data_IF_737522573082
#
_entry.id   IF_737522573082
#
_cell.length_a   1.000
_cell.length_b   1.000
_cell.length_c   1.000
_cell.angle_alpha   90.00
_cell.angle_beta   90.00
_cell.angle_gamma   90.00
#
_symmetry.space_group_name_H-M   'P 1'
#
loop_
_entity.id
_entity.type
_entity.pdbx_description
1 polymer ?
#
# COMPACT_ATOMS: atom_id res chain seq x y z
N UNK A 1 -0.35 -13.27 6.24
CA UNK A 1 0.41 -11.88 7.00
C UNK A 1 0.42 -10.74 6.25
N UNK A 2 -0.17 -9.66 6.48
CA UNK A 2 0.06 -8.01 5.80
C UNK A 2 1.20 -7.77 6.40
N UNK A 3 1.80 -7.25 5.57
CA UNK A 3 2.55 -5.98 5.81
C UNK A 3 2.40 -4.36 5.67
N UNK A 4 2.39 -3.66 6.26
CA UNK A 4 2.03 -2.18 6.35
C UNK A 4 3.05 -1.38 6.93
N UNK A 5 3.29 -0.15 6.20
CA UNK A 5 4.30 0.95 7.68
C UNK A 5 3.25 1.27 8.63
N UNK A 6 1.99 1.32 7.89
CA UNK A 6 0.98 1.63 9.15
C UNK A 6 0.90 1.23 10.51
N UNK A 7 1.99 -0.28 10.21
CA UNK A 7 1.86 -0.60 11.64
C UNK A 7 2.34 -0.25 12.77
N UNK A 8 3.75 0.13 11.96
CA UNK A 8 4.79 0.79 12.53
C UNK A 8 3.90 1.96 13.82
N UNK A 9 3.25 2.91 13.14
CA UNK A 9 2.36 3.94 13.82
C UNK A 9 1.09 3.14 14.59
N UNK A 10 0.91 2.04 14.95
CA UNK A 10 -0.28 1.65 15.72
C UNK A 10 0.35 1.25 16.74
N UNK A 11 0.27 2.38 17.93
CA UNK A 11 0.72 2.31 19.11
C UNK A 11 -0.88 1.27 20.25
N UNK A 12 -1.39 0.44 21.00
CA UNK A 12 -1.71 0.12 22.18
C UNK A 12 -3.51 0.32 21.29
N UNK A 13 -3.19 0.49 19.93
CA UNK A 13 -5.10 0.01 19.03
C UNK A 13 -5.17 2.29 18.51
N UNK A 14 -4.34 2.37 19.17
CA UNK A 14 -4.25 4.10 18.19
C UNK A 14 -3.23 4.22 17.24
N UNK A 15 -3.78 4.70 16.18
CA UNK A 15 -2.86 5.55 15.00
C UNK A 15 -2.17 6.96 15.41
N UNK A 16 -0.86 6.85 15.74
CA UNK A 16 0.25 8.14 15.78
C UNK A 16 0.91 8.06 15.11
N UNK A 17 0.87 9.05 13.85
CA UNK A 17 1.48 9.17 13.04
C UNK A 17 2.80 10.08 13.39
N UNK A 18 4.53 9.90 13.21
CA UNK A 18 5.19 10.72 12.64
C UNK A 18 6.41 10.60 11.91
N UNK A 19 6.08 11.50 10.77
CA UNK A 19 6.68 11.64 9.50
C UNK A 19 8.12 11.19 9.68
N UNK A 20 9.11 11.70 10.86
CA UNK A 20 10.43 11.53 10.67
C UNK A 20 10.93 10.01 10.76
N UNK A 21 9.54 9.17 11.25
CA UNK A 21 9.89 8.07 11.45
C UNK A 21 9.42 6.88 10.24
N UNK A 22 8.85 7.67 9.02
CA UNK A 22 8.46 6.95 7.66
C UNK A 22 9.47 6.02 7.23
N UNK A 23 11.07 6.61 7.18
CA UNK A 23 11.91 5.19 7.03
C UNK A 23 12.07 4.33 7.76
N UNK A 24 11.80 4.55 9.21
CA UNK A 24 12.04 3.12 10.19
C UNK A 24 10.61 2.29 9.93
N UNK A 25 9.55 3.31 9.80
CA UNK A 25 7.80 2.72 9.58
C UNK A 25 8.28 1.62 7.62
N UNK A 26 8.53 2.49 6.75
CA UNK A 26 9.64 1.28 5.49
C UNK A 26 10.27 0.09 5.84
N UNK A 27 11.55 0.33 6.40
CA UNK A 27 12.05 -0.80 7.28
C UNK A 27 11.61 -1.50 8.33
N UNK A 28 10.42 -1.43 9.01
CA UNK A 28 9.98 -2.31 9.56
C UNK A 28 8.75 -3.42 8.93
N UNK A 29 8.03 -2.71 8.00
CA UNK A 29 7.29 -3.66 6.91
C UNK A 29 8.16 -4.09 5.98
N UNK A 30 9.29 -3.97 5.27
CA UNK A 30 10.25 -4.74 4.44
C UNK A 30 10.56 -6.14 5.31
N UNK A 31 11.59 -5.67 6.35
CA UNK A 31 11.55 -6.69 7.62
C UNK A 31 10.66 -7.59 8.02
N UNK A 32 9.47 -7.12 8.01
CA UNK A 32 7.98 -8.22 8.34
C UNK A 32 7.45 -8.93 7.20
N UNK A 33 7.89 -8.79 6.01
CA UNK A 33 7.67 -9.17 4.55
C UNK A 33 8.57 -10.29 4.49
N UNK A 34 9.80 -9.77 4.42
CA UNK A 34 10.86 -10.55 4.81
C UNK A 34 11.30 -11.76 5.63
N UNK A 35 10.26 -11.48 6.64
CA UNK A 35 10.29 -12.20 7.97
C UNK A 35 9.27 -13.56 7.47
N UNK A 36 8.18 -12.88 6.72
CA UNK A 36 7.09 -14.04 6.40
C UNK A 36 7.58 -14.77 5.10
N UNK A 37 8.49 -14.40 4.11
CA UNK A 37 9.10 -14.97 3.44
C UNK A 37 9.97 -16.20 3.56
N UNK A 38 10.86 -15.63 5.02
CA UNK A 38 11.96 -16.80 5.34
C UNK A 38 11.54 -18.05 6.26
N UNK A 39 9.79 -18.36 6.82
CA UNK A 39 9.41 -19.32 7.58
C UNK A 39 9.65 -20.26 6.53
N UNK A 40 9.34 -21.54 7.09
CA UNK A 40 9.35 -22.64 6.37
C UNK A 40 8.09 -22.78 6.08
N UNK A 41 7.29 -23.37 4.79
CA UNK A 41 6.00 -23.31 3.73
C UNK A 41 5.17 -23.71 4.93
N UNK A 42 5.71 -25.04 5.71
CA UNK A 42 4.15 -25.31 6.68
C UNK A 42 4.42 -24.23 8.15
N UNK A 43 4.77 -23.89 8.45
CA UNK A 43 4.94 -22.47 9.47
C UNK A 43 5.13 -21.36 8.95
N UNK A 44 5.22 -21.15 7.78
CA UNK A 44 4.81 -19.75 7.29
C UNK A 44 3.51 -19.45 7.16
N UNK A 45 3.08 -18.17 6.81
CA UNK A 45 1.49 -17.34 6.16
C UNK A 45 1.55 -18.15 4.68
N UNK A 46 0.40 -18.46 4.25
CA UNK A 46 0.23 -19.16 2.89
C UNK A 46 0.63 -17.27 1.96
N UNK A 47 0.35 -16.46 2.77
CA UNK A 47 0.38 -15.97 1.80
C UNK A 47 1.03 -14.39 2.39
N UNK A 48 1.47 -13.81 1.92
CA UNK A 48 2.49 -12.63 2.36
C UNK A 48 1.73 -11.04 1.42
N UNK A 49 0.65 -10.27 2.12
CA UNK A 49 0.48 -9.26 1.29
C UNK A 49 1.21 -7.84 2.12
N UNK A 50 1.68 -7.04 1.22
CA UNK A 50 2.31 -5.83 1.22
C UNK A 50 1.33 -4.74 0.99
N UNK A 51 0.44 -4.13 1.96
CA UNK A 51 -0.55 -2.96 1.70
C UNK A 51 0.46 -1.59 2.17
N UNK A 52 1.26 -1.26 1.20
CA UNK A 52 1.84 0.16 0.99
C UNK A 52 1.51 0.81 -0.16
N UNK A 53 0.98 2.76 -0.32
CA UNK A 53 0.84 2.81 -1.50
C UNK A 53 1.91 2.77 -2.85
N UNK A 54 3.09 2.16 -2.67
CA UNK A 54 3.93 1.54 -3.42
C UNK A 54 4.03 2.75 -5.19
N UNK A 55 3.58 3.75 -4.70
CA UNK A 55 3.63 4.91 -5.65
C UNK A 55 4.53 4.83 -7.18
N UNK A 56 5.58 4.66 -6.67
CA UNK A 56 6.94 4.10 -7.64
C UNK A 56 7.24 2.94 -8.14
N UNK A 57 8.02 2.46 -9.69
CA UNK A 57 8.67 1.14 -9.67
C UNK A 57 9.53 0.98 -8.63
N UNK A 58 9.83 1.84 -8.29
CA UNK A 58 11.48 1.32 -7.07
C UNK A 58 11.21 1.73 -5.60
N UNK A 59 9.28 1.93 -5.83
CA UNK A 59 8.86 0.92 -4.31
C UNK A 59 8.65 -0.08 -3.98
N UNK A 60 8.27 -1.03 -5.11
CA UNK A 60 7.70 -1.92 -6.07
C UNK A 60 8.89 -2.93 -5.48
N UNK A 61 9.78 -2.62 -6.69
CA UNK A 61 11.54 -3.44 -6.68
C UNK A 61 12.12 -3.71 -5.24
N UNK A 62 11.90 -3.27 -4.06
CA UNK A 62 12.16 -3.70 -2.89
C UNK A 62 11.36 -5.00 -2.81
N UNK A 63 10.21 -5.01 -2.84
CA UNK A 63 9.50 -6.32 -2.18
C UNK A 63 9.72 -7.21 -3.75
N UNK A 64 9.50 -6.76 -4.94
CA UNK A 64 9.83 -7.85 -5.55
C UNK A 64 11.52 -8.60 -6.02
N UNK A 65 12.44 -7.83 -5.17
CA UNK A 65 13.61 -8.54 -4.98
C UNK A 65 13.99 -9.40 -3.68
N UNK A 66 12.90 -9.32 -2.90
CA UNK A 66 12.51 -10.43 -1.88
C UNK A 66 12.78 -12.16 -2.21
N UNK A 67 13.51 -12.58 -1.48
CA UNK A 67 13.46 -14.20 -1.72
C UNK A 67 11.91 -14.83 -1.93
N UNK A 68 11.52 -14.93 -3.32
CA UNK A 68 10.50 -15.63 -3.42
C UNK A 68 10.55 -15.97 -4.53
N UNK A 69 9.83 -17.21 -5.07
CA UNK A 69 9.27 -17.47 -6.24
C UNK A 69 8.70 -16.40 -7.17
N UNK A 70 9.00 -15.68 -8.37
CA UNK A 70 8.09 -14.65 -9.09
C UNK A 70 7.38 -15.23 -9.49
N UNK A 71 6.42 -16.37 -9.93
CA UNK A 71 5.32 -16.96 -10.62
C UNK A 71 4.24 -16.63 -9.29
N UNK A 72 4.84 -16.53 -7.84
CA UNK A 72 3.97 -16.92 -6.64
C UNK A 72 3.91 -15.21 -6.36
N UNK A 73 4.64 -14.27 -7.29
CA UNK A 73 3.86 -12.64 -6.77
C UNK A 73 2.61 -12.63 -7.73
N UNK A 74 1.61 -11.75 -7.05
CA UNK A 74 0.97 -11.30 -7.64
C UNK A 74 0.70 -9.75 -7.74
N UNK A 75 0.47 -8.52 -8.67
CA UNK A 75 0.41 -7.07 -8.14
C UNK A 75 -0.75 -6.68 -8.74
N UNK A 76 -1.44 -6.06 -7.13
CA UNK A 76 -2.59 -5.87 -7.16
C UNK A 76 -2.78 -4.28 -7.28
N UNK A 77 -3.45 -3.82 -7.91
CA UNK A 77 -3.92 -2.02 -7.83
C UNK A 77 -4.79 -1.60 -7.77
N UNK A 78 -5.81 -0.57 -6.95
CA UNK A 78 -6.94 -0.17 -7.05
C UNK A 78 -7.37 0.78 -8.66
N UNK A 79 -8.35 0.93 -8.90
CA UNK A 79 -8.91 1.79 -9.86
C UNK A 79 -8.99 3.04 -9.43
N UNK A 80 -8.02 4.24 -10.22
CA UNK A 80 -8.45 5.73 -10.36
C UNK A 80 -9.78 5.96 -10.12
N UNK A 81 -9.71 6.99 -9.08
CA UNK A 81 -10.87 7.83 -9.44
C UNK A 81 -10.81 8.17 -10.72
N UNK A 82 -11.85 8.50 -11.03
CA UNK A 82 -12.05 9.04 -12.46
C UNK A 82 -11.74 10.59 -12.78
N UNK A 83 -11.81 11.35 -11.31
CA UNK A 83 -11.99 12.56 -11.71
C UNK A 83 -11.57 13.40 -10.32
N UNK A 84 -11.86 14.67 -9.86
CA UNK A 84 -11.08 15.44 -8.53
C UNK A 84 -12.69 14.64 -7.65
N UNK A 85 -13.06 14.71 -7.71
CA UNK A 85 -14.86 14.37 -6.70
C UNK A 85 -14.67 13.57 -6.07
N UNK A 86 -14.51 12.25 -7.13
CA UNK A 86 -13.84 10.75 -6.46
C UNK A 86 -12.71 10.69 -5.58
N UNK A 87 -11.55 11.78 -6.60
CA UNK A 87 -10.52 11.89 -5.78
C UNK A 87 -10.56 12.35 -4.10
N UNK A 88 -11.49 13.00 -3.61
CA UNK A 88 -12.02 14.25 -2.68
C UNK A 88 -12.90 12.98 -1.74
N UNK A 89 -13.66 12.16 -2.41
CA UNK A 89 -14.51 11.58 -1.79
C UNK A 89 -13.89 10.28 -1.04
N UNK A 90 -12.38 9.79 -1.90
CA UNK A 90 -11.82 8.75 -0.94
C UNK A 90 -10.83 9.74 0.46
N UNK A 91 -10.19 10.43 -0.39
CA UNK A 91 -9.73 10.98 1.16
C UNK A 91 -10.54 11.61 2.15
N UNK A 92 -11.77 12.10 1.86
CA UNK A 92 -12.47 12.13 3.09
C UNK A 92 -12.54 10.84 4.10
N UNK A 93 -12.94 9.88 2.88
CA UNK A 93 -13.43 8.53 3.82
C UNK A 93 -12.21 8.36 4.75
N UNK A 94 -11.00 8.38 4.60
CA UNK A 94 -9.54 7.94 4.69
C UNK A 94 -9.39 8.68 5.96
N UNK A 95 -9.78 9.67 5.87
CA UNK A 95 -9.59 11.11 7.28
C UNK A 95 -10.71 10.38 8.20
N UNK A 96 -11.75 10.36 7.89
CA UNK A 96 -13.18 9.79 8.63
C UNK A 96 -13.09 8.18 9.24
N UNK A 97 -11.25 7.85 8.98
CA UNK A 97 -10.66 6.47 9.58
C UNK A 97 -10.20 7.04 10.25
N UNK A 98 -9.47 8.36 10.79
CA UNK A 98 -8.25 8.62 11.15
C UNK A 98 -7.18 9.26 10.53
N UNK A 99 -6.89 8.60 9.13
CA UNK A 99 -5.86 9.04 8.30
C UNK A 99 -5.60 10.23 7.88
N UNK A 100 -4.71 11.03 8.59
CA UNK A 100 -4.87 12.57 8.53
C UNK A 100 -3.85 12.66 7.25
N UNK A 101 -3.99 12.39 6.41
CA UNK A 101 -2.99 12.62 4.68
C UNK A 101 -3.08 14.22 4.51
N UNK A 102 -2.65 15.20 4.94
CA UNK A 102 -2.10 16.58 4.49
C UNK A 102 -2.54 16.50 2.80
N UNK A 103 -3.32 17.44 2.43
CA UNK A 103 -3.88 18.07 1.10
C UNK A 103 -2.61 18.11 -0.26
N UNK A 104 -1.46 18.31 -0.15
CA UNK A 104 -0.35 18.33 -0.73
C UNK A 104 0.05 17.26 -0.94
N UNK A 105 -0.13 16.04 0.30
CA UNK A 105 0.73 15.22 0.35
C UNK A 105 -0.12 14.03 -0.77
N UNK A 106 -1.74 14.15 -0.60
CA UNK A 106 -2.50 13.56 -1.27
C UNK A 106 -2.02 13.78 -2.81
N UNK A 107 -2.70 15.28 -3.23
CA UNK A 107 -2.37 15.24 -4.34
C UNK A 107 -0.88 14.95 -4.67
N UNK A 108 0.24 15.13 -4.57
CA UNK A 108 1.24 14.55 -4.70
C UNK A 108 1.54 12.63 -5.00
N UNK A 109 0.57 12.35 -4.24
CA UNK A 109 0.65 11.06 -4.56
C UNK A 109 -0.71 10.78 -5.54
N UNK A 110 -1.50 11.37 -6.01
CA UNK A 110 -2.43 11.19 -7.20
C UNK A 110 -1.24 11.44 -8.52
N UNK A 111 -0.50 12.82 -8.32
CA UNK A 111 0.26 13.00 -9.55
C UNK A 111 0.99 11.91 -10.13
N UNK A 112 1.55 11.24 -9.19
CA UNK A 112 2.87 10.02 -9.15
C UNK A 112 2.11 9.13 -9.90
N UNK A 113 0.98 8.68 -9.35
CA UNK A 113 0.45 7.26 -9.58
C UNK A 113 -0.58 7.73 -10.90
N UNK A 114 -0.87 8.58 -11.22
CA UNK A 114 -1.36 9.43 -12.58
C UNK A 114 0.05 8.99 -13.48
N UNK A 115 0.98 9.38 -13.32
CA UNK A 115 2.23 9.38 -14.15
C UNK A 115 2.54 8.04 -14.40
N UNK A 116 2.44 6.64 -13.50
CA UNK A 116 2.74 5.75 -13.08
C UNK A 116 1.15 4.98 -13.44
N UNK A 117 0.17 5.12 -14.38
CA UNK A 117 -0.88 4.53 -14.78
C UNK A 117 -0.45 3.35 -15.79
N UNK A 118 0.43 3.77 -16.68
CA UNK A 118 0.80 2.59 -17.34
C UNK A 118 1.65 1.55 -17.09
N UNK A 119 1.44 0.18 -16.29
CA UNK A 119 2.48 -0.40 -15.71
C UNK A 119 1.99 -1.60 -16.77
N UNK A 120 3.12 -1.84 -16.94
CA UNK A 120 3.62 -3.11 -17.88
C UNK A 120 3.81 -4.34 -17.08
N UNK A 121 3.35 -4.53 -15.72
CA UNK A 121 3.25 -5.39 -15.05
C UNK A 121 2.12 -6.32 -15.32
N UNK A 122 2.09 -7.66 -15.02
CA UNK A 122 1.03 -8.32 -15.02
C UNK A 122 0.41 -8.15 -13.25
N UNK A 123 -0.38 -6.40 -13.19
CA UNK A 123 -1.13 -5.72 -12.80
C UNK A 123 -2.97 -6.17 -12.72
N UNK A 124 -3.19 -6.79 -11.26
CA UNK A 124 -4.91 -7.11 -11.51
C UNK A 124 -5.31 -5.51 -10.83
N UNK A 125 -6.10 -5.09 -11.47
CA UNK A 125 -6.81 -3.90 -11.09
C UNK A 125 -8.25 -4.46 -10.48
N UNK A 126 -8.17 -4.27 -9.08
CA UNK A 126 -9.67 -4.10 -8.52
C UNK A 126 -10.52 -2.50 -8.73
N UNK A 127 -11.85 -2.96 -9.37
CA UNK A 127 -12.20 -1.67 -9.74
C UNK A 127 -12.63 -0.77 -8.40
N UNK A 128 -12.83 0.98 -9.09
CA UNK A 128 -13.02 2.00 -8.14
C UNK A 128 -14.33 2.03 -7.72
N UNK A 129 -15.79 1.11 -8.07
CA UNK A 129 -16.61 1.32 -7.87
C UNK A 129 -16.94 0.50 -6.09
N UNK A 130 -15.83 -0.88 -6.14
CA UNK A 130 -16.06 -1.30 -5.40
C UNK A 130 -15.70 -0.75 -3.64
N UNK A 131 -15.06 0.65 -3.87
CA UNK A 131 -14.88 1.41 -3.10
C UNK A 131 -15.30 2.64 -2.25
N UNK A 132 -16.24 3.12 -3.53
CA UNK A 132 -17.12 3.99 -3.59
C UNK A 132 -18.29 4.23 -2.92
N UNK A 133 -18.87 2.90 -2.10
CA UNK A 133 -19.85 2.70 -1.40
C UNK A 133 -21.06 2.61 -2.59
N UNK A 134 -22.45 2.17 -1.75
CA UNK A 134 -23.93 2.69 -2.63
C UNK A 134 -23.76 3.91 -3.20
N UNK A 135 -24.46 3.81 -4.40
CA UNK A 135 -24.34 5.60 -4.66
C UNK A 135 -26.03 5.95 -3.42
#
# INVERSE_FOLDING_TARGET
>A
MICSANHFFMHDGAFVFNGDDLGRAHEACYNRCLHGLSQARDQGPDINIVDNTNLRNRDFEVYANLPHDPDLMEVVAFECAHNEQDAAMLLNRARDLGHMIPDRTWSMWLDIWEENAIDERNTWIIPLQHFMGPP
#
